data_IF_678327381449
#
_entry.id   IF_678327381449
#
_cell.length_a   1.000
_cell.length_b   1.000
_cell.length_c   1.000
_cell.angle_alpha   90.00
_cell.angle_beta   90.00
_cell.angle_gamma   90.00
#
_symmetry.space_group_name_H-M   'P 1'
#
loop_
_entity.id
_entity.type
_entity.pdbx_description
1 polymer ?
#
# COMPACT_ATOMS: atom_id res chain seq x y z
N UNK A 1 0.11 -18.86 -3.54
CA UNK A 1 -0.38 -17.19 -4.17
C UNK A 1 -1.27 -17.60 -5.62
N UNK A 2 -0.95 -16.48 -5.83
CA UNK A 2 -2.16 -16.19 -7.13
C UNK A 2 -1.82 -14.60 -7.43
N UNK A 3 -2.12 -15.15 -9.16
CA UNK A 3 -1.84 -13.85 -10.23
C UNK A 3 -2.56 -13.62 -11.02
N UNK A 4 -2.94 -12.88 -11.72
CA UNK A 4 -4.45 -12.31 -13.07
C UNK A 4 -3.80 -11.14 -13.82
N UNK A 5 -3.85 -11.20 -14.95
CA UNK A 5 -3.95 -9.57 -15.45
C UNK A 5 -5.47 -9.70 -16.19
N UNK A 6 -5.37 -7.96 -15.56
CA UNK A 6 -6.97 -7.54 -15.81
C UNK A 6 -6.43 -6.11 -16.95
N UNK A 7 -8.00 -5.58 -17.41
CA UNK A 7 -7.91 -4.68 -18.42
C UNK A 7 -7.46 -5.18 -19.68
N UNK A 8 -8.10 -6.63 -20.07
CA UNK A 8 -7.67 -6.79 -21.25
C UNK A 8 -9.29 -7.14 -21.86
N UNK A 9 -9.65 -7.36 -23.24
CA UNK A 9 -10.58 -7.23 -24.29
C UNK A 9 -11.42 -9.03 -23.74
N UNK A 10 -10.47 -9.70 -23.30
CA UNK A 10 -10.89 -11.14 -22.75
C UNK A 10 -10.58 -11.39 -21.34
N UNK A 11 -11.58 -11.51 -20.32
CA UNK A 11 -11.09 -11.53 -19.30
C UNK A 11 -10.51 -13.04 -19.19
N UNK A 12 -9.05 -12.62 -18.57
CA UNK A 12 -8.36 -14.13 -17.96
C UNK A 12 -8.96 -14.97 -16.39
N UNK A 13 -8.48 -15.42 -16.02
CA UNK A 13 -9.03 -16.57 -14.87
C UNK A 13 -7.60 -16.04 -13.89
N UNK A 14 -7.84 -16.32 -12.32
CA UNK A 14 -6.93 -16.30 -11.37
C UNK A 14 -6.35 -17.17 -11.59
N UNK A 15 -5.13 -17.71 -11.71
CA UNK A 15 -4.65 -18.56 -11.22
C UNK A 15 -3.64 -18.57 -10.54
N UNK A 16 -3.72 -20.20 -9.91
CA UNK A 16 -3.15 -20.25 -8.61
C UNK A 16 -1.82 -21.36 -8.57
N UNK A 17 -0.94 -21.02 -8.03
CA UNK A 17 0.06 -21.40 -7.39
C UNK A 17 0.42 -22.21 -6.59
N UNK A 18 0.99 -23.46 -6.29
CA UNK A 18 1.77 -24.07 -4.66
C UNK A 18 2.86 -23.44 -4.57
N UNK A 19 4.08 -22.60 -5.38
CA UNK A 19 5.29 -22.64 -4.75
C UNK A 19 5.63 -21.36 -5.81
N UNK A 20 7.31 -20.55 -5.48
CA UNK A 20 7.51 -19.68 -6.29
C UNK A 20 7.59 -19.61 -7.27
N UNK A 21 8.14 -20.78 -7.59
CA UNK A 21 9.11 -21.25 -8.80
C UNK A 21 7.81 -20.99 -10.20
N UNK A 22 6.44 -22.13 -9.61
CA UNK A 22 5.44 -22.15 -10.57
C UNK A 22 4.75 -20.60 -10.62
N UNK A 23 4.94 -19.62 -9.88
CA UNK A 23 4.64 -18.09 -10.01
C UNK A 23 5.54 -17.62 -10.91
N UNK A 24 6.38 -17.81 -10.79
CA UNK A 24 7.78 -17.05 -11.65
C UNK A 24 7.81 -17.86 -12.78
N UNK A 25 7.95 -19.30 -12.94
CA UNK A 25 7.44 -19.61 -14.34
C UNK A 25 6.36 -19.32 -15.53
N UNK A 26 5.37 -18.67 -14.58
CA UNK A 26 4.40 -18.37 -15.26
C UNK A 26 3.88 -16.82 -15.20
N UNK A 27 4.66 -15.79 -14.70
CA UNK A 27 4.92 -14.87 -14.96
C UNK A 27 5.81 -14.44 -15.93
N UNK A 28 7.02 -14.93 -16.25
CA UNK A 28 7.77 -14.85 -17.41
C UNK A 28 7.59 -15.05 -18.50
N UNK A 29 6.57 -16.57 -18.60
CA UNK A 29 5.91 -16.55 -19.77
C UNK A 29 4.61 -15.69 -20.35
N UNK A 30 4.30 -14.67 -19.16
CA UNK A 30 2.87 -14.03 -19.87
C UNK A 30 3.25 -12.79 -19.42
N UNK A 31 4.75 -12.50 -19.82
CA UNK A 31 4.70 -10.94 -19.81
C UNK A 31 4.11 -10.06 -20.55
N UNK A 32 3.58 -8.37 -19.78
CA UNK A 32 2.81 -7.48 -20.74
C UNK A 32 3.13 -7.65 -22.31
N UNK A 33 1.73 -7.99 -22.82
CA UNK A 33 1.50 -7.45 -23.92
C UNK A 33 0.21 -6.26 -24.20
N UNK A 34 0.79 -5.26 -25.06
CA UNK A 34 -0.43 -4.41 -24.88
C UNK A 34 -1.42 -4.58 -26.00
N UNK A 35 -1.39 -5.39 -26.46
CA UNK A 35 -2.51 -6.02 -27.42
C UNK A 35 -3.67 -6.33 -27.41
N UNK A 36 -3.65 -7.00 -25.84
CA UNK A 36 -4.50 -7.61 -25.22
C UNK A 36 -5.67 -7.00 -24.67
N UNK A 37 -5.12 -5.38 -24.20
CA UNK A 37 -5.93 -4.08 -23.59
C UNK A 37 -6.86 -3.93 -24.76
N UNK A 38 -7.88 -2.94 -23.84
CA UNK A 38 -9.22 -2.45 -25.01
C UNK A 38 -9.17 -1.47 -26.20
N UNK A 39 -7.76 -1.12 -25.94
CA UNK A 39 -7.10 -0.52 -27.65
C UNK A 39 -7.90 0.89 -27.28
N UNK A 40 -8.57 1.70 -26.78
CA UNK A 40 -9.02 2.57 -26.17
C UNK A 40 -8.43 3.38 -24.92
N UNK A 41 -8.51 4.67 -24.50
CA UNK A 41 -8.47 5.23 -23.76
C UNK A 41 -9.66 5.90 -22.62
N UNK A 42 -10.59 5.17 -23.16
CA UNK A 42 -12.02 5.92 -22.39
C UNK A 42 -12.81 4.63 -21.54
N UNK A 43 -12.43 3.30 -21.65
CA UNK A 43 -13.03 2.24 -20.39
C UNK A 43 -12.46 2.44 -19.70
N UNK A 44 -13.21 2.11 -18.29
CA UNK A 44 -12.61 1.87 -17.44
C UNK A 44 -12.38 0.45 -17.05
N UNK A 45 -11.63 0.61 -15.50
CA UNK A 45 -10.63 -0.80 -15.45
C UNK A 45 -11.90 -1.75 -15.03
N UNK A 46 -11.66 -2.62 -15.12
CA UNK A 46 -12.65 -4.11 -14.49
C UNK A 46 -11.92 -4.67 -13.36
N UNK A 47 -10.71 -4.07 -12.69
CA UNK A 47 -10.25 -4.37 -11.56
C UNK A 47 -11.21 -5.38 -10.43
N UNK A 48 -12.45 -3.98 -10.31
CA UNK A 48 -13.30 -4.54 -9.44
C UNK A 48 -14.41 -5.74 -9.68
N UNK A 49 -14.55 -5.89 -11.15
CA UNK A 49 -15.17 -7.74 -11.34
C UNK A 49 -14.19 -8.56 -11.18
N UNK A 50 -12.66 -8.38 -10.89
CA UNK A 50 -11.59 -9.40 -10.90
C UNK A 50 -11.24 -9.57 -9.37
N UNK A 51 -11.54 -8.47 -8.39
CA UNK A 51 -11.55 -8.66 -7.04
C UNK A 51 -12.68 -9.23 -6.46
N UNK A 52 -14.19 -8.86 -7.29
CA UNK A 52 -15.17 -10.78 -7.15
C UNK A 52 -14.88 -11.60 -7.14
N UNK A 53 -14.06 -12.11 -8.31
CA UNK A 53 -13.85 -13.44 -8.47
C UNK A 53 -12.64 -13.86 -7.49
N UNK A 54 -11.94 -13.13 -7.20
CA UNK A 54 -11.49 -13.43 -5.63
C UNK A 54 -11.70 -13.48 -4.80
N UNK A 55 -12.69 -12.76 -4.61
CA UNK A 55 -13.65 -13.08 -3.37
C UNK A 55 -14.46 -14.31 -3.26
N UNK A 56 -14.76 -14.81 -4.09
CA UNK A 56 -15.80 -15.76 -4.46
C UNK A 56 -14.99 -17.01 -4.91
N UNK A 57 -13.95 -17.01 -4.96
CA UNK A 57 -13.34 -18.61 -5.43
C UNK A 57 -13.09 -19.61 -4.56
N UNK A 58 -13.09 -20.27 -4.50
CA UNK A 58 -13.20 -21.97 -4.15
C UNK A 58 -11.55 -22.57 -3.99
N UNK A 59 -10.59 -21.86 -4.69
CA UNK A 59 -9.80 -22.57 -4.69
C UNK A 59 -8.38 -22.64 -3.13
N UNK A 60 -8.44 -21.31 -2.73
CA UNK A 60 -8.01 -21.26 -1.54
C UNK A 60 -8.63 -20.15 -0.69
N UNK A 61 -8.31 -20.60 0.28
CA UNK A 61 -8.90 -19.14 1.87
C UNK A 61 -8.23 -18.14 1.80
N UNK A 62 -9.55 -16.94 1.66
CA UNK A 62 -8.98 -15.66 1.99
C UNK A 62 -8.67 -15.08 2.63
N UNK A 63 -8.92 -15.11 4.05
CA UNK A 63 -9.03 -14.56 5.06
C UNK A 63 -7.29 -13.98 5.81
N UNK A 64 -6.86 -12.95 5.83
CA UNK A 64 -5.81 -12.24 5.84
C UNK A 64 -4.85 -12.65 4.49
N UNK A 65 -5.62 -12.86 3.52
CA UNK A 65 -5.10 -12.38 2.40
C UNK A 65 -4.73 -10.61 2.11
N UNK A 66 -3.24 -10.96 1.45
CA UNK A 66 -2.97 -9.81 0.95
C UNK A 66 -3.05 -9.64 -0.39
N UNK A 67 -3.31 -8.28 -1.47
CA UNK A 67 -3.87 -8.03 -2.75
C UNK A 67 -2.74 -7.71 -3.36
N UNK A 68 -1.92 -7.47 -3.97
CA UNK A 68 -1.26 -6.51 -4.35
C UNK A 68 -1.53 -6.12 -5.93
N UNK A 69 -1.62 -4.67 -6.36
CA UNK A 69 -2.25 -4.63 -7.78
C UNK A 69 -1.51 -3.22 -8.39
N UNK A 70 -0.81 -3.71 -9.36
CA UNK A 70 -0.40 -2.44 -10.28
C UNK A 70 -1.52 -2.02 -11.25
N UNK A 71 -1.60 -0.51 -11.01
CA UNK A 71 -3.19 -0.39 -12.02
C UNK A 71 -2.94 0.67 -12.47
N UNK A 72 -3.03 0.89 -14.08
CA UNK A 72 -2.56 2.07 -15.03
C UNK A 72 -4.28 2.86 -15.60
N UNK A 73 -5.33 1.78 -15.48
CA UNK A 73 -6.34 2.40 -15.72
C UNK A 73 -7.37 2.37 -14.68
N UNK A 74 -7.95 3.84 -14.83
CA UNK A 74 -8.98 4.16 -13.54
C UNK A 74 -10.24 3.03 -14.06
N UNK A 75 -10.87 2.46 -12.85
CA UNK A 75 -12.45 2.12 -12.59
C UNK A 75 -13.03 3.28 -13.05
N UNK A 76 -14.03 3.19 -13.39
CA UNK A 76 -15.27 4.17 -13.63
C UNK A 76 -16.85 3.87 -12.42
N UNK A 77 -16.40 3.20 -11.85
CA UNK A 77 -17.64 2.76 -10.85
C UNK A 77 -17.18 3.89 -9.31
N UNK A 78 -18.27 4.63 -8.83
CA UNK A 78 -18.14 4.91 -7.98
C UNK A 78 -18.30 4.77 -6.69
N UNK A 79 -19.17 3.49 -6.86
CA UNK A 79 -19.92 2.77 -5.48
C UNK A 79 -18.99 1.77 -5.19
N UNK A 80 -17.94 1.22 -4.30
CA UNK A 80 -17.26 0.18 -3.72
C UNK A 80 -17.18 -0.53 -2.55
N UNK A 81 -18.61 0.22 -1.94
CA UNK A 81 -18.74 0.01 -0.64
C UNK A 81 -19.15 -1.45 -0.24
N UNK A 82 -19.89 -2.48 -1.35
CA UNK A 82 -20.21 -3.93 -1.33
C UNK A 82 -18.60 -4.60 -1.13
N UNK A 83 -17.70 -4.17 -2.00
CA UNK A 83 -16.73 -5.34 -2.05
C UNK A 83 -15.94 -4.77 -1.19
N UNK A 84 -15.64 -3.62 -0.46
CA UNK A 84 -14.82 -3.01 0.52
C UNK A 84 -15.49 -4.15 1.66
N UNK A 85 -16.69 -4.13 2.07
CA UNK A 85 -17.19 -4.91 3.10
C UNK A 85 -17.13 -6.43 2.98
N UNK A 86 -17.01 -6.65 2.10
CA UNK A 86 -16.91 -8.10 1.48
C UNK A 86 -14.91 -8.43 1.81
N UNK A 87 -14.17 -7.60 1.69
CA UNK A 87 -12.66 -7.53 1.64
C UNK A 87 -12.57 -7.37 3.60
N UNK A 88 -13.25 -6.41 4.10
CA UNK A 88 -12.88 -6.43 5.87
C UNK A 88 -13.57 -7.30 5.65
N UNK A 89 -14.45 -8.15 5.63
CA UNK A 89 -15.03 -9.37 6.71
C UNK A 89 -14.40 -10.04 6.43
N UNK A 90 -13.24 -10.31 5.82
CA UNK A 90 -12.39 -11.60 5.54
C UNK A 90 -10.87 -10.86 5.70
N UNK A 91 -10.79 -9.79 6.51
CA UNK A 91 -9.46 -9.62 7.18
C UNK A 91 -8.37 -9.43 5.63
N UNK A 92 -8.81 -9.12 4.57
CA UNK A 92 -7.92 -8.57 3.31
C UNK A 92 -7.31 -7.61 3.08
N UNK A 93 -6.39 -6.96 2.93
CA UNK A 93 -5.41 -5.88 2.51
C UNK A 93 -5.00 -5.93 1.36
N UNK A 94 -5.52 -4.34 1.30
CA UNK A 94 -5.39 -4.09 -0.69
C UNK A 94 -4.48 -3.17 -0.55
N UNK A 95 -3.40 -3.58 -1.73
CA UNK A 95 -2.39 -2.70 -1.57
C UNK A 95 -2.43 -2.37 -3.19
N UNK A 96 -2.34 -0.89 -3.68
CA UNK A 96 -2.58 -0.50 -4.68
C UNK A 96 -1.40 0.54 -5.28
N UNK A 97 -0.41 0.22 -6.26
CA UNK A 97 0.19 1.30 -6.72
C UNK A 97 -0.59 1.82 -8.57
N UNK A 98 -0.63 2.78 -8.42
CA UNK A 98 -1.52 3.48 -9.26
C UNK A 98 -0.50 4.48 -10.17
N UNK A 99 -0.46 4.49 -11.54
CA UNK A 99 0.48 5.31 -12.65
C UNK A 99 -0.77 6.82 -12.42
N UNK A 100 -0.17 7.58 -12.02
CA UNK A 100 -0.58 8.50 -12.30
C UNK A 100 -1.25 9.31 -13.62
N UNK A 101 -0.59 8.50 -14.55
CA UNK A 101 -0.85 8.82 -15.68
C UNK A 101 -2.34 8.06 -16.65
N UNK A 102 -3.26 7.37 -16.17
CA UNK A 102 -4.56 6.62 -16.59
C UNK A 102 -4.15 6.70 -18.18
N UNK A 103 -4.30 5.24 -18.55
CA UNK A 103 -4.80 4.77 -20.00
C UNK A 103 -5.99 4.60 -20.20
N UNK A 104 -6.38 5.03 -19.38
CA UNK A 104 -8.32 4.90 -19.61
C UNK A 104 -8.91 4.89 -18.32
N UNK A 105 -10.30 5.15 -18.57
CA UNK A 105 -11.19 5.65 -17.09
C UNK A 105 -10.70 6.47 -16.63
N UNK A 106 -11.84 6.65 -15.66
CA UNK A 106 -12.10 8.55 -14.55
C UNK A 106 -11.81 8.60 -13.19
N UNK A 107 -12.28 6.90 -12.32
CA UNK A 107 -12.62 7.74 -11.17
C UNK A 107 -10.85 6.58 -10.08
N UNK A 108 -10.04 7.57 -10.37
CA UNK A 108 -8.87 7.31 -9.24
C UNK A 108 -9.23 7.09 -7.61
N UNK A 109 -10.04 8.16 -7.42
CA UNK A 109 -10.59 7.66 -6.05
C UNK A 109 -10.81 6.68 -5.14
N UNK A 110 -11.67 6.36 -5.96
CA UNK A 110 -12.26 4.81 -5.09
C UNK A 110 -10.82 3.50 -4.83
N UNK A 111 -9.73 3.49 -5.61
CA UNK A 111 -8.46 3.12 -5.54
C UNK A 111 -7.93 3.21 -4.19
N UNK A 112 -7.78 4.40 -3.84
CA UNK A 112 -7.01 4.72 -2.67
C UNK A 112 -8.54 4.64 -1.30
N UNK A 113 -9.68 4.95 -1.71
CA UNK A 113 -10.58 4.54 -0.53
C UNK A 113 -10.59 2.77 -0.77
N UNK A 114 -10.74 1.96 -1.54
CA UNK A 114 -10.57 0.73 -1.37
C UNK A 114 -9.10 0.57 -0.44
N UNK A 115 -7.99 0.89 -0.97
CA UNK A 115 -6.71 0.59 0.18
C UNK A 115 -6.95 1.23 1.57
N UNK A 116 -7.12 2.48 1.61
CA UNK A 116 -7.64 2.57 3.11
C UNK A 116 -8.32 1.89 4.15
N UNK A 117 -9.14 1.73 3.42
CA UNK A 117 -10.35 0.77 4.62
C UNK A 117 -10.46 -0.12 4.44
N UNK A 118 -9.60 -0.94 3.94
CA UNK A 118 -8.73 -2.29 3.73
C UNK A 118 -7.64 -2.08 4.86
N UNK A 119 -7.26 -1.38 5.63
CA UNK A 119 -5.32 -1.26 6.06
C UNK A 119 -4.39 -1.41 5.06
N UNK A 120 -4.69 -1.47 3.94
CA UNK A 120 -3.57 -1.47 3.10
C UNK A 120 -3.32 -0.06 2.79
N UNK A 121 -2.61 0.28 1.76
CA UNK A 121 -1.84 1.67 0.95
C UNK A 121 -2.25 1.90 0.05
N UNK A 122 -2.22 3.13 -0.98
CA UNK A 122 -2.52 3.47 -2.06
C UNK A 122 -1.53 4.34 -2.56
N UNK A 123 -0.29 4.26 -3.07
CA UNK A 123 0.70 4.95 -3.78
C UNK A 123 0.16 5.65 -5.37
N UNK A 124 0.31 7.12 -5.86
CA UNK A 124 0.34 7.44 -6.81
C UNK A 124 1.46 8.04 -7.06
N UNK A 125 1.97 7.32 -8.42
CA UNK A 125 3.40 7.37 -8.97
C UNK A 125 3.55 7.30 -10.18
N UNK A 126 4.25 7.49 -11.14
CA UNK A 126 4.56 7.57 -12.63
C UNK A 126 5.92 6.74 -12.97
N UNK A 127 6.08 6.32 -14.09
CA UNK A 127 7.76 5.85 -14.65
C UNK A 127 8.48 4.71 -13.48
N UNK A 128 9.41 5.60 -12.99
CA UNK A 128 10.59 5.04 -12.30
C UNK A 128 9.68 4.96 -11.24
N UNK A 129 9.40 6.06 -10.51
CA UNK A 129 8.76 5.89 -9.29
C UNK A 129 8.00 5.04 -8.92
N UNK A 130 6.81 4.53 -10.26
CA UNK A 130 5.93 3.62 -10.11
C UNK A 130 6.31 2.16 -9.60
N UNK A 131 7.63 2.02 -10.18
CA UNK A 131 8.45 0.87 -10.13
C UNK A 131 9.00 0.97 -8.80
N UNK A 132 9.60 1.61 -8.49
CA UNK A 132 9.83 1.27 -7.11
C UNK A 132 9.04 1.09 -6.13
N UNK A 133 8.03 2.22 -5.99
CA UNK A 133 7.05 2.19 -5.53
C UNK A 133 6.10 0.77 -5.10
N UNK A 134 6.02 -0.06 -6.54
CA UNK A 134 5.51 -1.64 -6.31
C UNK A 134 6.59 -2.30 -6.01
N UNK A 135 7.34 -2.43 -6.19
CA UNK A 135 8.61 -3.02 -5.32
C UNK A 135 8.89 -2.75 -4.13
N UNK A 136 8.70 -1.81 -3.58
CA UNK A 136 8.72 -2.09 -2.14
C UNK A 136 7.23 -2.18 -1.55
N UNK A 137 6.09 -2.00 -2.34
CA UNK A 137 5.16 -2.81 -2.11
C UNK A 137 5.05 -3.98 -1.73
N UNK A 138 5.67 -5.19 -2.96
CA UNK A 138 5.32 -5.80 -3.07
C UNK A 138 6.99 -6.53 -2.12
N UNK A 139 7.66 -5.99 -1.34
CA UNK A 139 8.49 -6.23 -0.75
C UNK A 139 8.03 -6.16 1.09
N UNK A 140 6.57 -6.15 1.15
CA UNK A 140 5.75 -6.28 2.54
C UNK A 140 5.22 -7.88 2.25
N UNK A 141 5.83 -8.79 1.69
CA UNK A 141 5.46 -10.19 1.92
C UNK A 141 6.28 -10.88 2.79
N UNK A 142 7.72 -10.02 2.63
CA UNK A 142 8.70 -10.94 3.73
C UNK A 142 8.71 -10.64 5.04
N UNK A 143 7.69 -8.58 5.61
CA UNK A 143 6.97 -8.86 6.71
C UNK A 143 5.51 -8.63 6.56
N UNK A 144 4.96 -9.52 6.57
CA UNK A 144 3.30 -9.87 6.21
C UNK A 144 2.49 -9.48 7.49
N UNK A 145 3.15 -9.28 8.66
CA UNK A 145 2.42 -8.83 9.68
C UNK A 145 1.73 -7.05 10.14
N UNK A 146 1.14 -6.53 9.67
CA UNK A 146 0.71 -5.54 10.14
C UNK A 146 0.44 -4.89 11.46
N UNK A 147 1.57 -4.04 12.54
CA UNK A 147 1.30 -3.95 14.04
C UNK A 147 1.38 -2.44 14.43
N UNK A 148 1.31 -1.55 13.33
CA UNK A 148 0.82 -0.55 13.30
C UNK A 148 0.11 0.27 12.03
N UNK A 149 -1.23 1.30 12.55
CA UNK A 149 -2.19 1.67 11.63
C UNK A 149 -2.91 3.03 11.92
N UNK A 150 -2.13 3.51 11.64
CA UNK A 150 -2.44 5.12 12.26
C UNK A 150 -2.94 6.38 11.03
N UNK A 151 -4.05 6.72 10.79
CA UNK A 151 -4.47 7.84 9.94
C UNK A 151 -4.67 9.10 10.50
N UNK A 152 -4.08 10.36 10.09
CA UNK A 152 -4.30 11.81 10.37
C UNK A 152 -4.27 12.77 9.19
N UNK A 153 -5.61 13.00 10.01
CA UNK A 153 -6.32 14.56 9.20
C UNK A 153 -5.35 15.42 9.64
N UNK A 154 -4.74 16.27 8.50
CA UNK A 154 -3.84 17.19 8.87
C UNK A 154 -3.98 18.74 7.56
N UNK A 155 -3.57 19.56 7.70
CA UNK A 155 -3.74 20.61 6.89
C UNK A 155 -2.62 21.54 7.10
N UNK A 156 -2.29 22.76 5.86
CA UNK A 156 -1.35 23.56 6.07
C UNK A 156 0.05 22.52 6.43
N UNK A 157 0.42 23.41 7.43
CA UNK A 157 1.85 22.62 8.27
C UNK A 157 1.55 22.36 9.45
N UNK A 158 2.37 21.41 10.27
CA UNK A 158 2.47 21.04 11.63
C UNK A 158 3.38 19.94 11.79
N UNK A 159 2.20 19.05 12.82
CA UNK A 159 4.16 17.73 13.68
C UNK A 159 2.90 17.29 13.99
N UNK A 160 2.79 15.75 13.42
CA UNK A 160 2.63 14.56 13.74
C UNK A 160 3.36 13.66 14.77
N UNK A 161 2.98 13.43 16.38
CA UNK A 161 3.61 12.41 17.11
C UNK A 161 2.91 11.72 17.45
N UNK A 162 3.82 10.51 17.22
CA UNK A 162 2.30 8.95 17.27
C UNK A 162 2.66 8.90 18.95
N UNK A 163 1.69 8.37 19.93
CA UNK A 163 2.31 7.84 20.88
C UNK A 163 3.29 6.56 21.21
N UNK A 164 3.92 6.86 21.81
CA UNK A 164 4.81 5.62 21.91
C UNK A 164 4.52 4.02 21.40
N UNK A 165 5.12 3.44 20.97
CA UNK A 165 4.72 1.86 20.84
C UNK A 165 6.22 1.48 20.96
N UNK A 166 6.02 -0.50 20.91
CA UNK A 166 6.76 -1.31 21.01
C UNK A 166 6.67 -1.93 19.86
N UNK A 167 7.70 -2.62 19.00
CA UNK A 167 7.67 -3.80 18.10
C UNK A 167 6.82 -5.09 18.53
N UNK A 168 6.66 -5.96 18.05
CA UNK A 168 5.55 -7.23 18.42
C UNK A 168 6.83 -8.04 18.76
N UNK A 169 8.49 -7.97 18.46
CA UNK A 169 9.39 -8.53 18.50
C UNK A 169 9.57 -9.02 20.03
N UNK A 170 9.86 -10.37 20.52
CA UNK A 170 10.30 -10.58 21.81
C UNK A 170 11.35 -9.57 22.15
N UNK A 171 11.47 -9.56 23.52
CA UNK A 171 12.84 -9.09 24.34
C UNK A 171 13.82 -9.83 23.84
N UNK A 172 15.07 -8.88 23.54
CA UNK A 172 16.27 -9.17 23.09
C UNK A 172 17.08 -9.55 21.28
N UNK A 173 15.51 -9.44 20.79
CA UNK A 173 15.39 -9.79 19.39
C UNK A 173 15.69 -8.54 18.66
N UNK A 174 16.29 -8.37 17.46
CA UNK A 174 16.35 -7.60 16.23
C UNK A 174 15.64 -7.97 14.91
N UNK A 175 14.72 -6.81 14.35
CA UNK A 175 14.27 -7.53 12.86
C UNK A 175 14.37 -6.35 12.27
N UNK A 176 14.44 -6.21 11.25
CA UNK A 176 14.08 -5.69 9.39
C UNK A 176 12.46 -5.40 9.63
N UNK A 177 11.92 -4.25 10.48
CA UNK A 177 10.33 -3.70 10.40
C UNK A 177 10.33 -3.11 8.99
N UNK A 178 9.27 -3.03 8.37
CA UNK A 178 9.10 -2.07 6.84
C UNK A 178 8.08 -1.31 7.22
N UNK A 179 8.54 -0.14 6.95
CA UNK A 179 7.26 1.57 7.08
C UNK A 179 6.84 2.09 6.27
N UNK A 180 5.79 2.45 6.17
CA UNK A 180 5.31 3.30 5.28
C UNK A 180 4.77 4.36 5.61
N UNK A 181 4.86 5.23 4.74
CA UNK A 181 3.98 6.68 4.87
C UNK A 181 3.59 7.22 3.62
N UNK A 182 2.15 7.14 3.27
CA UNK A 182 1.04 8.02 2.62
C UNK A 182 1.01 9.00 2.82
N UNK A 183 0.82 10.41 1.70
CA UNK A 183 0.96 11.52 2.06
C UNK A 183 -0.57 12.21 1.49
N UNK A 184 -1.17 11.64 0.13
CA UNK A 184 -2.14 12.21 -0.21
C UNK A 184 -2.90 11.10 -0.73
N UNK A 185 -4.14 11.16 -1.26
CA UNK A 185 -5.13 9.98 -1.55
C UNK A 185 -5.60 10.71 -2.94
N UNK A 186 -4.45 11.09 -3.86
CA UNK A 186 -4.67 11.67 -5.21
C UNK A 186 -3.28 11.87 -5.85
N UNK A 187 -2.73 11.83 -7.56
CA UNK A 187 -1.21 12.02 -8.26
C UNK A 187 -0.98 12.91 -7.13
N UNK A 188 -0.07 12.62 -6.64
CA UNK A 188 1.44 13.79 -6.12
C UNK A 188 1.28 15.64 -7.23
N UNK A 189 0.79 16.39 -6.19
CA UNK A 189 0.36 17.68 -6.87
C UNK A 189 0.83 18.87 -6.30
N UNK A 190 0.94 20.13 -6.29
CA UNK A 190 1.62 20.94 -5.92
C UNK A 190 0.77 21.31 -4.30
N UNK A 191 0.21 20.69 -4.08
CA UNK A 191 -0.34 21.47 -2.45
C UNK A 191 1.11 20.49 -1.63
N UNK A 192 0.88 18.90 -1.77
CA UNK A 192 1.91 18.73 -0.84
C UNK A 192 3.48 19.49 -1.00
N UNK A 193 4.19 19.92 -0.07
CA UNK A 193 5.44 20.87 -0.48
C UNK A 193 6.54 19.97 -0.21
N UNK A 194 6.78 19.26 0.99
CA UNK A 194 7.87 18.42 1.93
C UNK A 194 7.14 17.46 2.98
N UNK A 195 7.75 16.88 3.20
CA UNK A 195 7.73 15.68 4.56
C UNK A 195 9.24 15.81 4.81
N UNK A 196 9.17 15.66 6.18
CA UNK A 196 10.62 14.84 6.92
C UNK A 196 9.63 14.22 8.56
N UNK A 197 10.68 13.13 8.61
CA UNK A 197 10.35 12.63 9.79
C UNK A 197 11.86 12.20 10.53
N UNK A 198 11.25 11.31 11.49
CA UNK A 198 12.36 11.13 12.80
C UNK A 198 11.63 9.70 13.34
N UNK A 199 11.93 8.70 12.87
CA UNK A 199 11.82 7.70 13.92
C UNK A 199 13.47 7.24 14.76
N UNK A 200 12.66 7.05 16.26
CA UNK A 200 13.88 6.92 17.45
C UNK A 200 13.72 6.44 18.31
N UNK A 201 14.59 5.75 19.39
CA UNK A 201 13.99 4.68 20.47
C UNK A 201 14.15 5.82 21.74
N UNK A 202 13.34 5.37 22.58
CA UNK A 202 13.19 6.16 23.93
C UNK A 202 14.56 6.69 24.66
N UNK A 203 15.05 5.35 24.37
CA UNK A 203 16.34 5.39 24.96
C UNK A 203 17.68 5.97 24.52
N UNK A 204 17.52 6.76 23.46
CA UNK A 204 17.73 7.22 22.82
C UNK A 204 19.51 7.00 21.85
N UNK A 205 19.47 5.28 21.83
CA UNK A 205 20.47 4.76 20.97
C UNK A 205 20.19 4.30 19.70
N UNK A 206 18.59 4.79 19.30
CA UNK A 206 18.64 4.54 17.75
C UNK A 206 18.01 5.93 16.93
N UNK A 207 18.43 6.35 16.36
CA UNK A 207 17.63 7.48 15.46
C UNK A 207 17.79 7.37 13.96
N UNK A 208 16.45 7.07 13.07
CA UNK A 208 16.14 7.11 11.95
C UNK A 208 15.56 8.47 11.54
N UNK A 209 16.34 9.06 10.03
CA UNK A 209 15.90 10.53 9.82
C UNK A 209 15.37 10.31 8.05
N UNK A 210 14.41 10.73 7.99
CA UNK A 210 14.01 11.27 6.25
C UNK A 210 13.56 12.74 6.36
N UNK A 211 14.59 13.54 5.06
CA UNK A 211 15.10 12.66 3.87
C UNK A 211 16.47 12.55 5.02
N UNK A 212 17.95 11.49 4.85
CA UNK A 212 18.87 11.35 5.24
C UNK A 212 19.63 10.72 3.60
N UNK A 213 20.86 10.50 4.91
CA UNK A 213 22.11 9.82 3.89
C UNK A 213 21.49 8.00 3.67
N UNK A 214 20.98 7.94 4.45
CA UNK A 214 20.46 6.33 4.21
C UNK A 214 19.30 6.24 3.69
N UNK A 215 17.96 6.88 3.71
CA UNK A 215 16.58 6.82 3.64
C UNK A 215 16.70 6.97 1.61
N UNK A 216 15.92 5.83 1.28
CA UNK A 216 14.95 6.17 0.01
C UNK A 216 14.14 7.44 -0.04
N UNK A 217 14.17 8.11 -1.22
CA UNK A 217 13.36 9.16 -1.52
C UNK A 217 11.82 8.85 -1.21
N UNK A 218 10.76 9.81 -1.77
CA UNK A 218 9.84 9.65 -1.69
C UNK A 218 9.34 9.33 -3.29
N UNK A 219 8.72 8.33 -3.31
CA UNK A 219 8.41 7.66 -4.21
C UNK A 219 6.79 8.02 -4.81
N UNK A 220 6.60 9.62 -5.50
CA UNK A 220 5.27 9.50 -6.15
C UNK A 220 4.21 9.98 -4.38
N UNK A 221 3.90 9.26 -3.93
CA UNK A 221 2.64 9.65 -2.60
C UNK A 221 3.03 8.72 -1.17
N UNK A 222 4.07 7.82 -1.75
CA UNK A 222 4.27 7.43 -0.69
C UNK A 222 6.07 7.22 -0.26
N UNK A 223 6.23 7.08 0.84
CA UNK A 223 7.82 6.73 1.16
C UNK A 223 7.81 5.49 1.94
N UNK A 224 8.54 4.44 1.47
CA UNK A 224 8.62 3.18 2.54
C UNK A 224 9.98 3.12 2.72
N UNK A 225 10.26 2.37 4.08
CA UNK A 225 11.57 2.36 4.77
C UNK A 225 11.37 0.97 5.18
N UNK A 226 12.59 0.16 5.36
CA UNK A 226 13.56 -1.01 6.57
C UNK A 226 13.95 -0.62 7.09
N UNK A 227 13.53 -0.99 8.72
CA UNK A 227 14.23 -0.32 10.18
C UNK A 227 14.82 -1.58 10.67
N UNK A 228 16.03 -1.33 11.46
CA UNK A 228 15.93 -2.40 12.30
C UNK A 228 15.49 -1.85 13.53
N UNK A 229 14.60 -2.89 13.97
CA UNK A 229 13.90 -2.56 15.38
C UNK A 229 14.06 -3.83 16.30
N UNK A 230 14.49 -3.10 17.85
CA UNK A 230 14.49 -4.05 18.81
C UNK A 230 13.02 -3.97 19.78
N UNK A 231 13.09 -5.52 19.79
CA UNK A 231 11.86 -5.74 20.79
C UNK A 231 11.80 -4.92 22.26
N UNK A 232 12.73 -4.68 22.49
CA UNK A 232 13.23 -4.26 24.35
C UNK A 232 13.09 -3.41 24.63
N UNK A 233 12.92 -2.10 23.54
CA UNK A 233 12.89 -0.89 23.67
C UNK A 233 11.45 -0.34 23.22
N UNK A 234 10.89 1.67 23.98
CA UNK A 234 9.85 1.63 22.54
C UNK A 234 10.24 2.17 22.03
N UNK A 235 9.57 2.78 20.86
CA UNK A 235 9.85 3.72 19.91
C UNK A 235 8.63 5.21 19.66
N UNK A 236 9.63 6.28 19.08
CA UNK A 236 8.53 7.52 18.90
C UNK A 236 8.84 7.93 17.32
N UNK A 237 7.74 8.29 16.56
CA UNK A 237 7.67 8.53 15.28
C UNK A 237 7.23 9.81 15.39
N UNK A 238 8.25 10.70 14.55
CA UNK A 238 7.16 12.02 14.19
C UNK A 238 7.93 12.45 13.10
N UNK A 239 6.53 13.10 12.47
CA UNK A 239 6.55 13.65 11.01
C UNK A 239 5.95 15.15 10.91
N UNK A 240 7.33 16.03 10.84
CA UNK A 240 6.80 17.19 10.03
C UNK A 240 6.11 17.12 8.59
N UNK A 241 5.36 17.70 8.61
CA UNK A 241 4.26 17.97 7.49
C UNK A 241 4.37 19.48 6.72
N UNK A 242 4.32 19.74 5.29
CA UNK A 242 4.14 21.23 4.63
C UNK A 242 3.07 21.10 3.60
N UNK A 243 2.04 21.65 4.17
CA UNK A 243 1.04 21.42 2.27
C UNK A 243 0.34 22.93 2.06
N UNK A 244 0.68 23.60 1.06
CA UNK A 244 0.76 24.64 0.33
C UNK A 244 -1.01 24.87 0.51
N UNK A 245 -1.94 24.47 1.45
CA UNK A 245 -3.24 24.76 1.11
C UNK A 245 -3.81 23.90 2.98
N UNK A 246 -5.15 24.53 3.27
CA UNK A 246 -5.63 24.39 4.14
C UNK A 246 -6.64 22.99 4.10
N UNK A 247 -6.54 22.83 2.72
CA UNK A 247 -7.35 21.61 2.23
C UNK A 247 -7.01 19.76 2.88
N UNK A 248 -8.26 19.62 4.00
CA UNK A 248 -7.70 18.35 4.47
C UNK A 248 -7.15 17.19 3.83
N UNK A 249 -5.80 16.93 4.17
CA UNK A 249 -5.13 15.53 3.50
C UNK A 249 -5.38 14.94 4.62
N UNK A 250 -4.72 13.41 3.94
CA UNK A 250 -4.45 12.17 5.20
C UNK A 250 -3.26 11.83 5.06
N UNK A 251 -2.62 11.51 5.91
CA UNK A 251 -1.26 11.22 6.26
C UNK A 251 -1.81 9.64 7.18
N UNK A 252 -1.15 8.60 6.12
CA UNK A 252 -1.16 7.49 7.10
C UNK A 252 0.22 6.95 7.14
N UNK A 253 0.04 6.60 8.93
CA UNK A 253 1.21 5.65 8.96
C UNK A 253 0.88 3.95 8.98
N UNK A 254 1.97 3.35 7.95
CA UNK A 254 1.98 1.54 8.51
C UNK A 254 2.95 1.27 8.89
N UNK A 255 3.03 -0.28 9.86
CA UNK A 255 4.26 -0.32 9.94
C UNK A 255 4.24 -2.00 9.96
N UNK A 256 5.00 -3.10 9.53
CA UNK A 256 4.98 -4.19 9.09
C UNK A 256 6.15 -5.15 9.89
N UNK A 257 6.02 -6.37 10.45
CA UNK A 257 6.68 -7.41 11.16
C UNK A 257 6.52 -8.75 10.45
N UNK A 258 7.57 -9.17 11.09
CA UNK A 258 7.63 -11.12 10.82
C UNK A 258 6.90 -11.70 11.64
N UNK A 259 7.00 -11.34 13.08
CA UNK A 259 6.19 -11.66 14.13
C UNK A 259 4.80 -11.45 13.89
N UNK A 260 4.20 -12.44 14.06
CA UNK A 260 2.76 -12.74 14.16
C UNK A 260 2.35 -11.57 15.28
N UNK A 261 1.11 -11.19 14.93
CA UNK A 261 0.10 -10.49 16.14
C UNK A 261 -1.35 -10.70 15.58
N UNK A 262 -2.47 -10.30 16.54
CA UNK A 262 -3.67 -10.08 15.64
C UNK A 262 -3.69 -8.80 14.94
N UNK A 263 -4.91 -8.99 13.96
CA UNK A 263 -5.46 -8.11 12.68
C UNK A 263 -5.54 -6.30 13.86
N UNK A 264 -5.51 -5.85 13.42
CA UNK A 264 -5.80 -4.27 13.82
C UNK A 264 -6.69 -4.33 13.35
N UNK A 265 -7.24 -3.01 14.07
CA UNK A 265 -8.68 -2.59 13.78
C UNK A 265 -8.48 -1.47 12.77
N UNK A 266 -9.73 -1.79 12.03
CA UNK A 266 -9.75 -1.78 10.53
C UNK A 266 -10.47 0.12 10.66
N UNK A 267 -10.46 0.91 9.50
CA UNK A 267 -10.73 2.44 9.51
C UNK A 267 -12.13 2.30 10.24
N UNK A 268 -12.47 3.64 10.58
CA UNK A 268 -13.87 4.10 10.74
C UNK A 268 -14.49 4.63 9.50
N UNK A 269 -15.84 4.55 9.17
CA UNK A 269 -16.31 4.60 8.17
C UNK A 269 -16.99 6.19 8.13
#
# INVERSE_FOLDING_TARGET
>A
MANVRFDTKQEEEIEYHSDKKSLNDFLWAHQPDPSLGYGDNTTGSNLYTVLKKFLNNKKASICGAQVFIAVKRYPDESDVSDIISQLRSNHVMVFIAVDSIPSGGSNSATLYEMSFQTNGYCVFASGRDLDYAFDNMIGQLDNPYQFLAQNFVVSGSGRIETPTFRTPLPPGYEESCSVVITVQNHTLDKLFVSMNYTFASTDGFYDFKFPGYQSFPLYGTAQAESLILNGSVSYKWTIDYHYNSDAPQIIQLRMYSDYYHDFLPLPVF
#
